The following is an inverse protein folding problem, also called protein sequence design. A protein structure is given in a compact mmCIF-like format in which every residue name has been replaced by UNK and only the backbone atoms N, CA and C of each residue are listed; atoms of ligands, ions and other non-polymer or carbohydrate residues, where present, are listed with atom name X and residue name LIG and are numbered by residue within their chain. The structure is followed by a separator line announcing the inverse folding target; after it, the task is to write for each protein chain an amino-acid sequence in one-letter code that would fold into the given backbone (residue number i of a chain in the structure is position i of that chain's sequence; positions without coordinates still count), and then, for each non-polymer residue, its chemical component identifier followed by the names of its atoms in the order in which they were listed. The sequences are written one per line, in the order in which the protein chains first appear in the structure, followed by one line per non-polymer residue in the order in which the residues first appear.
data_IF_678712774318
#
_entry.id   IF_678712774318
#
_cell.length_a   1.000
_cell.length_b   1.000
_cell.length_c   1.000
_cell.angle_alpha   90.00
_cell.angle_beta   90.00
_cell.angle_gamma   90.00
#
_symmetry.space_group_name_H-M   'P 1'
#
loop_
_entity.id
_entity.type
_entity.pdbx_description
1 polymer ?
#
# COMPACT_ATOMS: atom_id res chain seq x y z
N UNK A 1 2.44 3.88 -20.37
CA UNK A 1 3.76 3.19 -19.94
C UNK A 1 3.60 3.14 -18.84
N UNK A 2 3.32 2.04 -17.82
CA UNK A 2 3.43 2.24 -16.39
C UNK A 2 4.74 2.40 -15.91
N UNK A 3 5.59 3.06 -15.07
CA UNK A 3 6.63 3.99 -14.69
C UNK A 3 7.38 2.42 -14.56
N UNK A 4 8.55 1.88 -14.96
CA UNK A 4 9.26 0.22 -14.42
C UNK A 4 9.90 1.00 -13.31
N UNK A 5 8.85 0.82 -11.93
CA UNK A 5 9.69 1.06 -10.51
C UNK A 5 10.92 -0.14 -10.49
N UNK A 6 11.91 0.48 -10.30
CA UNK A 6 13.11 -0.50 -9.29
C UNK A 6 12.18 -1.33 -8.26
N UNK A 7 12.54 -2.68 -8.06
CA UNK A 7 12.77 -3.03 -6.45
C UNK A 7 13.56 -3.03 -5.81
N UNK A 8 13.54 -2.43 -4.55
CA UNK A 8 14.33 -1.87 -3.99
C UNK A 8 15.03 -3.11 -3.20
N UNK A 9 13.79 -3.97 -2.65
CA UNK A 9 13.93 -5.19 -2.57
C UNK A 9 15.32 -6.16 -3.11
N UNK A 10 15.62 -6.04 -4.35
CA UNK A 10 15.71 -6.97 -5.14
C UNK A 10 17.51 -6.76 -4.99
N UNK A 11 18.25 -5.89 -4.52
CA UNK A 11 19.79 -5.53 -3.97
C UNK A 11 20.00 -5.03 -2.99
N UNK A 12 19.04 -4.95 -1.70
CA UNK A 12 19.01 -4.03 -0.54
C UNK A 12 20.45 -3.81 0.05
N UNK A 13 20.47 -2.38 0.24
CA UNK A 13 21.05 -2.26 1.80
C UNK A 13 20.97 -2.55 2.87
N UNK A 14 21.70 -2.30 3.67
CA UNK A 14 21.31 -2.81 5.15
C UNK A 14 20.39 -2.09 5.71
N UNK A 15 20.14 -1.17 5.50
CA UNK A 15 18.81 -0.53 5.98
C UNK A 15 17.55 -0.65 5.24
N UNK A 16 17.91 -1.51 3.54
CA UNK A 16 16.65 -1.51 3.43
C UNK A 16 16.18 -3.26 3.78
N UNK A 17 17.12 -3.54 3.90
CA UNK A 17 16.89 -5.30 4.75
C UNK A 17 16.04 -4.95 5.81
N UNK A 18 16.67 -4.00 7.36
CA UNK A 18 15.96 -4.13 8.10
C UNK A 18 14.65 -3.67 8.13
N UNK A 19 14.16 -2.39 7.25
CA UNK A 19 13.15 -2.13 6.62
C UNK A 19 12.17 -3.56 6.22
N UNK A 20 12.78 -4.76 5.09
CA UNK A 20 12.13 -5.53 4.95
C UNK A 20 11.84 -6.56 5.81
N UNK A 21 12.69 -6.61 6.58
CA UNK A 21 12.68 -7.84 8.09
C UNK A 21 10.84 -6.62 8.32
N UNK A 22 11.06 -5.81 9.24
CA UNK A 22 9.97 -4.89 9.35
C UNK A 22 8.44 -5.15 9.06
N UNK A 23 8.77 -5.17 8.16
CA UNK A 23 7.52 -5.65 6.64
C UNK A 23 7.14 -7.30 7.11
N UNK A 24 8.38 -8.19 6.97
CA UNK A 24 7.91 -9.00 7.63
C UNK A 24 7.27 -9.92 8.56
N UNK A 25 7.96 -9.24 9.44
CA UNK A 25 7.72 -9.14 10.99
C UNK A 25 5.98 -9.13 11.40
N UNK A 26 5.78 -7.77 10.66
CA UNK A 26 4.47 -7.06 10.71
C UNK A 26 2.89 -7.85 9.76
N UNK A 27 3.68 -8.58 8.61
CA UNK A 27 3.06 -9.20 7.70
C UNK A 27 2.93 -11.09 8.55
N UNK A 28 3.91 -11.28 9.40
CA UNK A 28 3.01 -12.59 10.44
C UNK A 28 2.20 -12.28 11.49
N UNK A 29 2.30 -11.03 11.95
CA UNK A 29 0.96 -10.29 12.64
C UNK A 29 -0.29 -10.10 12.23
N UNK A 30 -0.12 -9.72 10.87
CA UNK A 30 -1.33 -9.40 9.98
C UNK A 30 -1.95 -10.94 9.53
N UNK A 31 -1.23 -12.27 8.98
CA UNK A 31 -1.75 -13.59 9.18
C UNK A 31 -2.24 -14.11 10.22
N UNK A 32 -1.35 -13.76 11.80
CA UNK A 32 -2.06 -14.37 12.83
C UNK A 32 -3.40 -13.85 13.34
N UNK A 33 -3.36 -12.66 13.08
CA UNK A 33 -4.75 -11.65 13.45
C UNK A 33 -5.81 -12.43 12.29
N UNK A 34 -5.61 -12.69 11.15
CA UNK A 34 -7.10 -13.17 10.56
C UNK A 34 -6.82 -14.64 10.02
N UNK A 35 -6.31 -15.33 10.58
CA UNK A 35 -5.87 -16.57 10.41
C UNK A 35 -7.08 -17.01 10.63
N UNK A 36 -8.25 -17.22 11.46
CA UNK A 36 -9.65 -17.36 11.57
C UNK A 36 -10.53 -16.86 10.60
N UNK A 37 -10.74 -16.07 9.60
CA UNK A 37 -11.27 -16.13 8.56
C UNK A 37 -11.61 -16.24 7.55
N UNK A 38 -12.90 -16.59 7.23
CA UNK A 38 -13.10 -17.81 6.13
C UNK A 38 -13.46 -17.25 5.00
N UNK A 39 -12.62 -16.22 4.84
CA UNK A 39 -12.54 -16.01 3.34
C UNK A 39 -11.43 -16.82 2.14
N UNK A 40 -11.68 -16.68 1.22
CA UNK A 40 -10.88 -16.96 0.12
C UNK A 40 -9.30 -16.85 0.20
N UNK A 41 -9.26 -15.09 0.46
CA UNK A 41 -7.82 -14.27 0.47
C UNK A 41 -6.98 -14.87 1.65
N UNK A 42 -7.84 -14.90 3.08
CA UNK A 42 -6.81 -15.68 3.84
C UNK A 42 -6.57 -17.20 3.49
N UNK A 43 -7.86 -18.07 3.02
CA UNK A 43 -7.73 -19.44 3.05
C UNK A 43 -6.15 -19.67 2.10
N UNK A 44 -6.43 -18.91 0.76
CA UNK A 44 -4.90 -18.79 0.06
C UNK A 44 -4.07 -17.66 0.24
N UNK A 45 -3.75 -17.31 1.55
CA UNK A 45 -2.45 -15.87 1.70
C UNK A 45 -1.25 -16.65 1.13
N UNK A 46 -0.14 -16.06 0.20
CA UNK A 46 0.80 -16.59 0.20
C UNK A 46 1.88 -17.05 1.34
N UNK A 47 2.72 -18.48 1.30
CA UNK A 47 3.35 -18.61 2.35
C UNK A 47 4.64 -18.04 2.19
N UNK A 48 5.23 -17.58 0.72
CA UNK A 48 6.31 -16.67 0.53
C UNK A 48 6.64 -15.74 0.69
N UNK A 49 7.52 -15.14 1.10
CA UNK A 49 7.54 -13.21 1.61
C UNK A 49 7.89 -12.47 0.42
N UNK A 50 7.87 -13.08 -0.91
CA UNK A 50 8.30 -12.19 -2.06
C UNK A 50 7.86 -10.92 -2.08
N UNK A 51 8.65 -9.85 -1.43
CA UNK A 51 8.19 -8.43 -1.31
C UNK A 51 9.00 -7.45 -3.02
N UNK A 52 8.14 -6.95 -3.41
CA UNK A 52 8.24 -5.99 -4.19
C UNK A 52 8.12 -4.49 -3.60
N UNK A 53 9.10 -3.98 -3.62
CA UNK A 53 9.47 -2.39 -3.41
C UNK A 53 9.78 -1.45 -4.25
N UNK A 54 8.95 -0.09 -4.01
CA UNK A 54 9.30 1.21 -4.02
C UNK A 54 8.87 2.35 -3.63
N UNK A 55 10.13 3.70 -3.82
CA UNK A 55 9.43 4.87 -3.51
C UNK A 55 8.90 5.93 -3.97
N UNK A 56 7.64 6.25 -3.09
CA UNK A 56 6.97 7.37 -4.04
C UNK A 56 7.46 8.57 -3.38
N UNK A 57 7.78 10.00 -3.98
CA UNK A 57 7.70 11.16 -3.22
C UNK A 57 6.92 12.06 -4.41
N UNK A 58 5.58 12.52 -3.46
CA UNK A 58 4.76 13.36 -3.84
C UNK A 58 5.39 15.06 -3.05
N UNK A 59 4.81 16.13 -4.19
CA UNK A 59 4.91 17.29 -3.74
C UNK A 59 3.69 18.03 -3.47
N UNK A 60 3.59 19.45 -3.26
CA UNK A 60 2.48 20.06 -3.41
C UNK A 60 1.56 19.97 -4.13
N UNK A 61 0.09 19.50 -4.13
CA UNK A 61 -0.60 18.61 -4.96
C UNK A 61 -0.82 17.51 -5.61
N UNK A 62 0.39 17.17 -5.17
CA UNK A 62 0.82 15.79 -5.62
C UNK A 62 -0.85 14.67 -5.39
N UNK A 63 -0.89 13.69 -6.28
CA UNK A 63 -2.12 12.40 -5.81
C UNK A 63 -1.59 11.13 -6.54
N UNK A 64 -1.86 10.49 -6.23
CA UNK A 64 -2.24 9.23 -6.59
C UNK A 64 -3.95 9.03 -6.89
N UNK A 65 -4.16 8.44 -8.27
CA UNK A 65 -5.61 8.38 -8.83
C UNK A 65 -6.03 6.84 -8.20
N UNK A 66 -7.12 7.32 -7.90
CA UNK A 66 -7.66 5.67 -7.29
C UNK A 66 -7.31 4.39 -8.33
N UNK A 67 -6.38 3.43 -7.91
CA UNK A 67 -6.44 1.92 -8.66
C UNK A 67 -5.80 0.97 -7.72
N UNK A 68 -5.32 -0.43 -8.14
CA UNK A 68 -5.02 -1.10 -7.77
C UNK A 68 -3.70 -1.89 -7.96
N UNK A 69 -3.26 -2.51 -7.55
CA UNK A 69 -1.98 -3.78 -7.84
C UNK A 69 -2.13 -5.35 -8.35
N UNK A 70 -2.55 -5.05 -9.41
CA UNK A 70 -2.89 -6.54 -10.36
C UNK A 70 -2.03 -7.43 -10.05
N UNK A 71 -0.81 -7.53 -9.60
CA UNK A 71 0.32 -8.04 -9.50
C UNK A 71 0.45 -8.81 -8.24
N UNK A 72 0.00 -8.45 -7.09
CA UNK A 72 0.19 -8.15 -6.14
C UNK A 72 -1.57 -9.03 -5.50
N UNK A 73 -1.02 -9.76 -4.12
CA UNK A 73 -1.67 -10.06 -3.23
C UNK A 73 -2.15 -9.39 -1.94
N UNK A 74 -1.21 -8.98 -1.30
CA UNK A 74 -1.34 -7.70 0.03
C UNK A 74 -0.40 -6.56 -0.73
N UNK A 75 -0.90 -5.47 -0.42
CA UNK A 75 -0.11 -4.22 -0.75
C UNK A 75 0.08 -3.56 0.70
N UNK A 76 1.11 -2.69 0.36
CA UNK A 76 1.54 -1.97 1.76
C UNK A 76 1.96 -0.57 1.32
N UNK A 77 1.87 -0.18 2.59
CA UNK A 77 2.53 1.44 2.61
C UNK A 77 3.10 1.77 4.11
N UNK A 78 4.33 2.15 3.68
CA UNK A 78 5.12 3.21 5.01
C UNK A 78 5.50 4.31 4.71
N UNK A 79 4.74 5.12 5.51
CA UNK A 79 4.97 6.32 5.80
C UNK A 79 6.20 6.91 6.09
N UNK A 80 6.81 7.71 5.39
CA UNK A 80 8.61 7.90 5.73
C UNK A 80 8.38 9.53 6.01
N UNK A 81 7.70 9.98 5.76
CA UNK A 81 7.16 11.42 5.84
C UNK A 81 5.93 12.27 5.32
N UNK A 82 5.05 12.90 6.07
CA UNK A 82 3.69 12.71 5.78
C UNK A 82 3.25 14.26 6.11
N UNK A 83 2.44 14.98 5.67
CA UNK A 83 1.47 16.37 5.37
C UNK A 83 0.65 16.44 6.38
N UNK A 84 0.66 17.27 7.18
CA UNK A 84 -0.91 17.59 7.70
C UNK A 84 -2.10 17.74 6.91
N UNK A 85 -3.03 17.19 7.88
CA UNK A 85 -4.80 17.06 7.17
C UNK A 85 -5.64 18.04 7.26
N UNK A 86 -4.99 19.43 7.96
CA UNK A 86 -5.40 20.59 7.75
C UNK A 86 -7.09 20.82 8.12
N UNK A 87 -7.58 20.13 8.58
CA UNK A 87 -8.92 19.48 8.53
C UNK A 87 -10.19 19.14 7.07
N UNK A 88 -9.30 18.57 6.35
CA UNK A 88 -10.02 18.18 4.96
C UNK A 88 -9.37 16.66 4.64
N UNK A 89 -8.55 15.65 5.57
CA UNK A 89 -8.13 14.81 5.42
C UNK A 89 -6.87 14.71 4.14
N UNK A 90 -6.08 15.92 3.77
CA UNK A 90 -5.03 16.10 3.01
C UNK A 90 -4.07 14.67 3.62
N UNK A 91 -3.76 14.24 2.22
CA UNK A 91 -2.70 13.29 2.27
C UNK A 91 -2.86 12.08 2.95
N UNK A 92 -4.40 11.80 3.48
CA UNK A 92 -5.39 10.46 3.59
C UNK A 92 -5.08 9.31 2.48
N UNK A 93 -5.29 8.20 3.08
CA UNK A 93 -5.29 7.19 2.06
C UNK A 93 -6.61 6.59 2.18
N UNK A 94 -7.32 6.75 0.79
CA UNK A 94 -8.57 6.89 0.87
C UNK A 94 -9.04 5.40 -0.18
N UNK A 95 -9.57 4.84 0.75
CA UNK A 95 -10.18 2.96 0.28
C UNK A 95 -11.56 3.05 -0.69
N UNK A 96 -12.16 2.40 -1.73
CA UNK A 96 -13.28 2.87 -1.86
C UNK A 96 -13.49 1.32 -3.00
N UNK A 97 -14.93 1.26 -3.19
CA UNK A 97 -15.15 0.01 -4.81
C UNK A 97 -14.91 0.68 -6.06
N UNK A 98 -14.79 2.35 -6.08
CA UNK A 98 -14.56 2.89 -7.10
C UNK A 98 -13.24 2.97 -7.67
N UNK A 99 -13.00 2.57 -9.08
CA UNK A 99 -12.24 2.64 -9.86
C UNK A 99 -12.26 3.17 -11.42
N UNK A 100 -11.67 3.47 -12.07
CA UNK A 100 -11.33 4.33 -13.39
C UNK A 100 -12.18 3.54 -14.61
N UNK A 101 -12.74 2.06 -14.14
CA UNK A 101 -13.80 1.58 -15.01
C UNK A 101 -14.89 1.15 -14.43
N UNK A 102 -14.96 1.36 -12.93
CA UNK A 102 -16.21 1.04 -12.34
C UNK A 102 -16.36 2.24 -11.39
N UNK A 103 -17.47 2.90 -11.37
CA UNK A 103 -17.81 3.76 -10.44
C UNK A 103 -19.02 3.60 -9.61
N UNK A 104 -19.10 3.49 -8.09
CA UNK A 104 -20.27 3.07 -7.52
C UNK A 104 -20.23 4.07 -6.33
N UNK A 105 -20.86 5.51 -6.47
CA UNK A 105 -20.64 6.82 -5.50
C UNK A 105 -21.72 6.50 -4.38
N UNK A 106 -22.20 5.23 -4.65
CA UNK A 106 -22.99 4.64 -2.77
C UNK A 106 -21.95 3.92 -1.64
N UNK A 107 -20.86 3.44 -2.62
CA UNK A 107 -19.97 2.45 -2.28
C UNK A 107 -19.49 3.16 -1.00
N UNK A 108 -19.00 2.55 -0.01
CA UNK A 108 -18.73 2.90 1.69
C UNK A 108 -17.05 3.81 1.05
N UNK A 109 -16.84 4.37 1.70
CA UNK A 109 -15.40 5.05 1.56
C UNK A 109 -14.89 4.72 3.15
N UNK A 110 -13.37 4.19 3.12
CA UNK A 110 -12.97 4.73 4.50
C UNK A 110 -11.35 5.11 4.39
N UNK A 111 -11.43 6.21 5.43
CA UNK A 111 -9.85 7.05 4.74
C UNK A 111 -9.35 7.01 6.50
N UNK A 112 -7.58 6.90 5.94
CA UNK A 112 -6.90 6.78 7.05
C UNK A 112 -6.17 7.82 7.05
N UNK A 113 -6.13 8.62 7.99
CA UNK A 113 -5.00 9.81 7.84
C UNK A 113 -3.73 9.27 8.79
N UNK A 114 -2.79 9.28 7.72
CA UNK A 114 -1.40 8.53 8.30
C UNK A 114 -0.36 9.78 9.08
N UNK A 115 0.20 8.72 9.99
CA UNK A 115 1.01 9.40 10.93
C UNK A 115 2.64 9.03 10.45
N UNK A 116 3.48 9.67 10.61
CA UNK A 116 5.11 9.29 10.10
C UNK A 116 5.36 7.77 10.98
N UNK A 117 5.64 6.82 10.02
CA UNK A 117 6.43 5.62 10.74
C UNK A 117 5.02 4.62 10.91
N UNK A 118 3.97 4.55 10.22
CA UNK A 118 3.21 4.09 10.48
C UNK A 118 2.99 2.74 8.43
N UNK A 119 2.59 1.92 9.14
CA UNK A 119 2.30 0.86 7.95
C UNK A 119 1.19 0.35 8.09
N UNK A 120 0.72 0.84 6.62
CA UNK A 120 -1.00 0.08 6.52
C UNK A 120 -0.90 -0.86 5.33
N UNK A 121 -1.53 -1.70 5.64
CA UNK A 121 -1.74 -3.10 4.89
C UNK A 121 -3.33 -3.36 4.35
N UNK A 122 -3.43 -3.34 2.68
CA UNK A 122 -4.86 -3.76 2.23
C UNK A 122 -4.73 -4.93 1.02
N UNK A 123 -5.68 -5.57 0.79
CA UNK A 123 -5.37 -6.42 -0.30
C UNK A 123 -5.20 -5.71 -1.29
N UNK A 124 -4.04 -6.26 -2.47
CA UNK A 124 -3.90 -5.44 -3.57
C UNK A 124 -5.08 -5.25 -4.56
N UNK A 125 -6.21 -6.05 -4.34
CA UNK A 125 -7.65 -5.50 -5.27
C UNK A 125 -8.58 -4.73 -4.95
N UNK A 126 -7.76 -4.13 -3.79
CA UNK A 126 -8.69 -2.75 -3.22
C UNK A 126 -7.98 -1.03 -4.25
N UNK A 127 -9.64 -0.85 -4.53
CA UNK A 127 -9.03 0.54 -4.98
C UNK A 127 -8.76 1.25 -4.14
N UNK A 128 -7.83 2.37 -4.49
CA UNK A 128 -7.16 3.24 -3.11
C UNK A 128 -6.54 4.99 -3.88
N UNK A 129 -6.69 5.64 -2.98
CA UNK A 129 -5.97 6.92 -3.95
C UNK A 129 -5.69 7.67 -2.78
N UNK A 130 -4.56 8.44 -3.03
CA UNK A 130 -4.09 9.68 -2.02
C UNK A 130 -5.22 11.09 -2.28
N UNK A 131 -5.32 11.70 -1.08
CA UNK A 131 -6.29 12.57 -1.15
C UNK A 131 -5.40 14.16 -1.29
N UNK A 132 -5.71 14.87 -2.45
CA UNK A 132 -4.75 15.67 -2.35
C UNK A 132 -4.48 16.30 -1.59
N UNK A 133 -3.19 17.45 -1.03
CA UNK A 133 -2.66 17.93 -0.31
C UNK A 133 -1.95 19.65 -0.98
N UNK A 134 -2.16 20.58 -0.33
CA UNK A 134 -1.63 22.52 -0.71
C UNK A 134 -0.35 22.30 0.35
N UNK A 135 0.04 21.52 1.28
CA UNK A 135 0.86 21.95 2.19
C UNK A 135 2.05 21.87 1.02
N UNK A 136 3.11 22.94 1.26
CA UNK A 136 4.31 22.41 0.69
C UNK A 136 5.41 22.32 1.29
N UNK A 137 5.44 20.35 0.74
CA UNK A 137 5.72 19.82 2.44
C UNK A 137 6.11 18.33 1.64
N UNK A 138 6.90 17.76 0.70
CA UNK A 138 6.64 16.40 0.04
C UNK A 138 6.50 15.68 1.25
N UNK A 139 5.24 14.85 1.00
CA UNK A 139 5.19 13.14 1.12
C UNK A 139 5.54 12.26 0.85
N UNK A 140 6.60 11.70 1.68
CA UNK A 140 7.34 10.19 1.02
C UNK A 140 6.75 9.10 1.69
N UNK A 141 6.82 8.05 0.81
CA UNK A 141 6.52 7.06 1.42
C UNK A 141 6.97 5.23 0.53
N UNK A 142 7.01 4.32 1.37
CA UNK A 142 7.49 3.37 0.43
C UNK A 142 6.44 2.42 0.62
N UNK A 143 6.29 2.00 -1.13
CA UNK A 143 4.85 0.90 -1.40
C UNK A 143 5.63 -0.18 -1.40
N UNK A 144 4.97 -1.18 -1.21
CA UNK A 144 5.37 -2.72 -1.60
C UNK A 144 3.95 -3.51 -1.70
N UNK A 145 4.22 -4.34 -2.23
CA UNK A 145 3.33 -5.51 -2.42
C UNK A 145 4.04 -6.98 -2.34
N UNK A 146 3.19 -7.83 -2.00
CA UNK A 146 3.34 -9.34 -1.82
C UNK A 146 3.05 -9.94 -2.90
N UNK A 147 4.19 -10.32 -3.63
CA UNK A 147 3.41 -10.93 -5.01
C UNK A 147 3.43 -12.51 -4.62
N UNK A 148 2.59 -13.24 -5.22
CA UNK A 148 2.05 -14.79 -5.08
C UNK A 148 3.15 -15.56 -5.65
N UNK A 149 3.48 -16.61 -5.75
CA UNK A 149 4.20 -17.72 -6.58
C UNK A 149 3.19 -17.91 -7.61
N UNK A 150 3.98 -17.61 -9.11
CA UNK A 150 2.99 -18.18 -9.89
C UNK A 150 2.22 -19.61 -9.75
N UNK A 151 1.07 -20.13 -10.46
CA UNK A 151 0.78 -21.39 -10.21
C UNK A 151 1.39 -22.34 -11.02
N UNK A 152 2.09 -23.19 -10.56
CA UNK A 152 2.78 -24.22 -11.42
C UNK A 152 1.56 -25.03 -11.98
N UNK A 153 1.30 -24.56 -13.16
CA UNK A 153 0.68 -25.89 -14.19
C UNK A 153 1.27 -26.90 -15.04
#
# INVERSE_FOLDING_TARGET
QTPKYLNIFANPTEKMNQLKSIIENELDTYCLKFQSEQCSYIQKFPTTRNLFGWTVSLKQQGHQKAHIHPSGWLSGVIYLKTVPSLGKDEGAIEFSLNGKNYSDLKSPKVLYQPSQGDIVFFPSSLHHRTVPFTTDTDRVIVSFDLIPEAEKH
#
